data_IF_718613539152
#
_entry.id   IF_718613539152
#
_cell.length_a   1.000
_cell.length_b   1.000
_cell.length_c   1.000
_cell.angle_alpha   90.00
_cell.angle_beta   90.00
_cell.angle_gamma   90.00
#
_symmetry.space_group_name_H-M   'P 1'
#
loop_
_entity.id
_entity.type
_entity.pdbx_description
1 polymer ?
#
# COMPACT_ATOMS: atom_id res chain seq x y z
N UNK A 1 2.20 24.41 9.97
CA UNK A 1 1.63 23.69 8.97
C UNK A 1 1.92 23.01 8.13
N UNK A 2 3.17 22.15 8.41
CA UNK A 2 3.43 20.72 7.90
C UNK A 2 2.28 19.55 8.53
N UNK A 3 2.01 19.80 9.41
CA UNK A 3 1.06 18.22 10.20
C UNK A 3 -0.30 18.85 9.25
N UNK A 4 -0.71 20.05 8.70
CA UNK A 4 -1.77 20.20 7.93
C UNK A 4 -1.63 19.45 6.77
N UNK A 5 -0.19 19.90 6.45
CA UNK A 5 -0.46 19.12 4.88
C UNK A 5 -0.57 17.27 5.04
N UNK A 6 0.12 17.19 5.81
CA UNK A 6 0.16 15.79 5.87
C UNK A 6 -1.08 15.06 5.80
N UNK A 7 -1.97 15.99 6.73
CA UNK A 7 -2.88 15.34 7.31
C UNK A 7 -4.20 15.22 5.48
N UNK A 8 -3.70 16.49 5.13
CA UNK A 8 -4.36 16.87 3.84
C UNK A 8 -4.19 15.78 2.60
N UNK A 9 -2.79 14.99 2.53
CA UNK A 9 -2.85 14.40 1.17
C UNK A 9 -3.42 12.98 1.86
N UNK A 10 -3.30 12.59 2.96
CA UNK A 10 -4.00 11.53 3.33
C UNK A 10 -5.59 11.52 3.26
N UNK A 11 -6.28 12.62 4.14
CA UNK A 11 -7.58 12.92 3.42
C UNK A 11 -7.70 12.52 2.22
N UNK A 12 -7.39 13.00 1.08
CA UNK A 12 -7.13 13.09 -0.31
C UNK A 12 -7.41 11.69 -0.41
N UNK A 13 -6.00 11.04 0.03
CA UNK A 13 -6.18 9.09 -0.65
C UNK A 13 -7.32 8.69 -0.11
N UNK A 14 -7.89 8.78 1.11
CA UNK A 14 -8.36 8.59 1.84
C UNK A 14 -9.97 8.17 1.40
N UNK A 15 -10.16 9.54 0.97
CA UNK A 15 -11.21 9.90 -0.05
C UNK A 15 -11.44 8.77 -1.20
N UNK A 16 -10.29 8.81 -1.86
CA UNK A 16 -10.59 8.91 -3.26
C UNK A 16 -10.38 7.39 -3.19
N UNK A 17 -9.54 6.88 -2.17
CA UNK A 17 -10.53 5.01 -1.86
C UNK A 17 -11.62 4.84 -1.44
N UNK A 18 -12.17 5.38 -0.44
CA UNK A 18 -13.36 5.63 -0.41
C UNK A 18 -14.60 5.41 -1.28
N UNK A 19 -14.13 6.12 -2.29
CA UNK A 19 -15.26 6.00 -3.57
C UNK A 19 -14.72 5.21 -4.55
N UNK A 20 -13.76 4.57 -4.75
CA UNK A 20 -13.50 3.73 -4.91
C UNK A 20 -13.70 2.15 -5.20
N UNK A 21 -14.14 2.33 -3.35
CA UNK A 21 -14.52 1.36 -3.22
C UNK A 21 -15.62 0.93 -3.38
N UNK A 22 -16.52 2.05 -3.86
CA UNK A 22 -18.05 1.84 -3.79
C UNK A 22 -18.13 1.15 -5.34
N UNK A 23 -17.16 1.44 -6.39
CA UNK A 23 -17.19 0.65 -7.69
C UNK A 23 -16.48 -0.74 -7.14
N UNK A 24 -16.25 -1.21 -6.44
CA UNK A 24 -15.91 -2.95 -6.20
C UNK A 24 -16.77 -3.82 -5.99
N UNK A 25 -16.54 -4.60 -6.89
CA UNK A 25 -17.85 -5.40 -6.91
C UNK A 25 -17.99 -6.22 -5.29
N UNK A 26 -19.23 -7.00 -5.06
CA UNK A 26 -19.15 -7.85 -3.99
C UNK A 26 -18.64 -8.60 -4.02
N UNK A 27 -17.89 -9.48 -3.39
CA UNK A 27 -16.69 -11.01 -3.91
C UNK A 27 -15.32 -10.73 -4.58
N UNK A 28 -15.59 -9.82 -4.91
CA UNK A 28 -14.18 -9.27 -5.92
C UNK A 28 -13.07 -9.74 -4.91
N UNK A 29 -12.26 -10.80 -5.84
CA UNK A 29 -10.59 -11.36 -4.98
C UNK A 29 -10.20 -9.96 -5.14
N UNK A 30 -8.86 -10.26 -4.01
CA UNK A 30 -8.21 -8.81 -3.94
C UNK A 30 -7.18 -8.37 -4.90
N UNK A 31 -7.17 -9.07 -5.96
CA UNK A 31 -6.22 -8.57 -7.22
C UNK A 31 -7.39 -7.69 -7.73
N UNK A 32 -8.65 -7.66 -8.03
CA UNK A 32 -9.52 -7.04 -8.57
C UNK A 32 -9.46 -5.84 -8.03
N UNK A 33 -9.81 -5.81 -6.50
CA UNK A 33 -10.11 -4.56 -5.52
C UNK A 33 -8.66 -3.74 -6.15
N UNK A 34 -7.77 -4.36 -5.68
CA UNK A 34 -5.91 -3.85 -5.77
C UNK A 34 -6.74 -3.14 -7.22
N UNK A 35 -6.68 -3.71 -8.21
CA UNK A 35 -6.90 -2.83 -9.82
C UNK A 35 -8.11 -1.66 -9.75
N UNK A 36 -8.86 -2.19 -9.02
CA UNK A 36 -9.73 -0.67 -8.72
C UNK A 36 -9.25 0.43 -8.37
N UNK A 37 -8.92 0.01 -6.11
CA UNK A 37 -8.40 0.55 -6.30
C UNK A 37 -7.46 1.60 -6.76
N UNK A 38 -6.31 1.12 -7.48
CA UNK A 38 -4.71 1.81 -8.31
C UNK A 38 -5.31 2.57 -9.34
N UNK A 39 -6.16 2.52 -10.22
CA UNK A 39 -7.09 3.52 -10.90
C UNK A 39 -7.98 4.45 -10.36
N UNK A 40 -7.76 4.83 -9.32
CA UNK A 40 -8.49 5.88 -8.52
C UNK A 40 -7.14 6.76 -7.69
N UNK A 41 -6.30 6.58 -8.22
CA UNK A 41 -5.04 7.39 -7.23
C UNK A 41 -5.28 8.59 -7.88
N UNK A 42 -5.21 9.84 -7.23
CA UNK A 42 -5.37 11.07 -7.62
C UNK A 42 -4.83 11.73 -7.82
N UNK A 43 -3.08 11.70 -7.83
CA UNK A 43 -2.50 12.65 -7.70
C UNK A 43 -1.88 13.23 -8.41
N UNK A 44 -1.91 12.10 -9.53
CA UNK A 44 -0.99 12.23 -10.94
C UNK A 44 0.14 11.45 -10.57
N UNK A 45 1.34 12.11 -10.64
CA UNK A 45 2.66 12.10 -10.72
C UNK A 45 2.30 10.64 -9.34
N UNK A 46 3.54 9.77 -9.11
CA UNK A 46 3.67 8.85 -8.10
C UNK A 46 4.81 9.05 -7.20
N UNK A 47 4.96 10.38 -6.98
CA UNK A 47 6.39 10.96 -6.60
C UNK A 47 6.02 11.35 -5.34
N UNK A 48 7.04 11.72 -4.60
CA UNK A 48 7.18 12.56 -3.21
C UNK A 48 5.90 12.67 -2.31
N UNK A 49 5.72 13.06 -1.46
CA UNK A 49 4.74 13.16 -0.21
C UNK A 49 3.61 12.80 -0.52
N UNK A 50 2.39 13.33 -1.45
CA UNK A 50 1.45 12.88 -2.15
C UNK A 50 1.13 11.39 -2.41
N UNK A 51 2.74 10.82 -2.86
CA UNK A 51 2.42 9.26 -2.92
C UNK A 51 2.28 8.67 -2.02
N UNK A 52 3.46 8.79 -1.20
CA UNK A 52 4.02 7.90 0.06
C UNK A 52 2.21 7.81 1.22
N UNK A 53 1.40 8.83 0.82
CA UNK A 53 0.00 9.08 1.82
C UNK A 53 -0.83 7.90 1.24
N UNK A 54 -0.94 8.22 -0.22
CA UNK A 54 -1.45 7.15 -0.86
C UNK A 54 -1.15 5.92 -0.27
N UNK A 55 0.05 5.29 -0.31
CA UNK A 55 0.37 3.98 -0.41
C UNK A 55 0.13 3.58 1.00
N UNK A 56 0.21 4.69 2.28
CA UNK A 56 -0.14 4.03 3.71
C UNK A 56 -1.71 4.26 3.53
N UNK A 57 -2.65 5.07 2.78
CA UNK A 57 -4.01 4.35 3.18
C UNK A 57 -4.37 3.35 2.25
N UNK A 58 -3.66 2.90 1.10
CA UNK A 58 -4.17 1.88 0.30
C UNK A 58 -3.31 0.51 1.22
N UNK A 59 -2.31 0.86 2.05
CA UNK A 59 -2.11 -0.48 2.43
C UNK A 59 -3.02 -0.90 3.41
N UNK A 60 -3.12 0.35 4.08
CA UNK A 60 -4.49 0.11 5.48
C UNK A 60 -5.68 -0.30 4.81
N UNK A 61 -5.95 0.11 3.72
CA UNK A 61 -7.33 -0.46 3.06
C UNK A 61 -7.71 -1.90 3.14
N UNK A 62 -6.36 -2.45 2.09
CA UNK A 62 -6.10 -4.00 1.47
C UNK A 62 -5.97 -4.33 2.72
N UNK A 63 -5.44 -4.37 3.91
CA UNK A 63 -5.19 -5.11 4.87
C UNK A 63 -6.23 -5.64 5.66
N UNK A 64 -7.22 -4.44 5.56
CA UNK A 64 -8.83 -4.62 6.22
C UNK A 64 -9.45 -5.77 5.62
N UNK A 65 -8.80 -5.85 4.20
CA UNK A 65 -9.83 -6.84 3.33
C UNK A 65 -8.94 -8.32 3.20
N UNK A 66 -7.99 -8.14 4.25
CA UNK A 66 -7.23 -9.54 4.41
C UNK A 66 -5.98 -10.11 3.28
N UNK A 67 -5.24 -8.68 2.40
CA UNK A 67 -4.74 -8.61 1.96
C UNK A 67 -3.03 -8.83 2.74
N UNK A 68 -2.40 -9.21 2.33
CA UNK A 68 -1.38 -9.55 3.38
C UNK A 68 0.01 -9.76 2.77
N UNK A 69 0.77 -9.05 2.31
CA UNK A 69 1.92 -8.88 1.30
C UNK A 69 3.26 -9.67 2.25
N UNK A 70 3.41 -10.58 1.73
CA UNK A 70 4.71 -11.30 2.12
C UNK A 70 5.39 -10.33 2.25
N UNK A 71 6.00 -9.94 3.55
CA UNK A 71 7.20 -9.00 4.10
C UNK A 71 7.98 -9.69 3.00
N UNK A 72 8.38 -9.02 2.19
CA UNK A 72 9.91 -9.12 1.29
C UNK A 72 10.86 -9.58 2.50
N UNK A 73 10.64 -11.00 2.26
CA UNK A 73 12.29 -11.48 3.05
C UNK A 73 13.25 -10.92 2.22
N UNK A 74 13.10 -10.39 1.67
CA UNK A 74 13.76 -9.27 0.71
C UNK A 74 14.40 -8.33 1.95
N UNK A 75 13.86 -8.15 2.62
CA UNK A 75 14.81 -7.27 3.68
C UNK A 75 15.87 -7.72 4.23
N UNK A 76 16.07 -9.80 3.59
CA UNK A 76 17.15 -10.24 4.22
C UNK A 76 17.91 -9.93 3.46
N UNK A 77 19.01 -9.45 4.20
CA UNK A 77 20.33 -8.55 3.59
C UNK A 77 20.80 -9.93 3.18
N UNK A 78 21.86 -9.76 1.92
CA UNK A 78 23.09 -10.81 1.51
C UNK A 78 23.52 -11.81 2.41
N UNK A 79 24.09 -10.86 3.76
CA UNK A 79 24.71 -11.18 4.69
C UNK A 79 24.18 -12.26 5.50
N UNK A 80 22.69 -11.83 5.77
CA UNK A 80 22.19 -12.55 6.50
C UNK A 80 21.79 -13.82 5.76
N UNK A 81 21.43 -13.73 4.62
CA UNK A 81 20.81 -15.23 4.02
C UNK A 81 22.50 -16.25 4.23
N UNK A 82 23.58 -15.55 3.62
CA UNK A 82 24.91 -16.12 3.92
C UNK A 82 25.04 -16.30 5.30
N UNK A 83 25.03 -15.97 6.18
CA UNK A 83 24.88 -16.48 7.69
C UNK A 83 23.94 -17.80 8.18
N UNK A 84 23.00 -17.29 7.43
CA UNK A 84 21.83 -18.38 7.89
C UNK A 84 22.57 -19.66 7.01
N UNK A 85 23.36 -19.39 5.94
CA UNK A 85 23.54 -20.56 5.05
C UNK A 85 25.03 -21.45 6.21
N UNK A 86 25.35 -20.25 6.62
CA UNK A 86 26.85 -20.91 7.30
C UNK A 86 26.37 -21.67 8.27
N UNK A 87 25.81 -21.74 8.78
CA UNK A 87 25.22 -21.82 10.37
C UNK A 87 24.55 -23.57 10.33
N UNK A 88 24.47 -23.89 9.31
CA UNK A 88 23.74 -25.33 8.79
C UNK A 88 24.91 -25.71 8.59
N UNK A 89 25.94 -25.26 7.94
CA UNK A 89 27.21 -25.65 7.47
C UNK A 89 27.63 -26.61 8.89
#
# INVERSE_FOLDING_TARGET
MSARSRSYWRLQAAIAIREAHKAVPDGADIKLRMSVIDAAYPFGQRKYHPYKMWLIERAEYLRAYGYNPKPKAVHESPLERLMRRGLRG
#
